data_IF_710234393459
#
_entry.id   IF_710234393459
#
_cell.length_a   1.000
_cell.length_b   1.000
_cell.length_c   1.000
_cell.angle_alpha   90.00
_cell.angle_beta   90.00
_cell.angle_gamma   90.00
#
_symmetry.space_group_name_H-M   'P 1'
#
loop_
_entity.id
_entity.type
_entity.pdbx_description
1 polymer ?
#
# COMPACT_ATOMS: atom_id res chain seq x y z
N UNK A 1 -32.47 24.20 48.40
CA UNK A 1 -32.64 24.90 46.82
C UNK A 1 -33.93 24.92 45.92
N UNK A 2 -35.02 25.14 46.44
CA UNK A 2 -35.91 24.61 45.29
C UNK A 2 -37.00 26.03 44.94
N UNK A 3 -36.51 26.76 45.14
CA UNK A 3 -37.10 28.21 44.70
C UNK A 3 -37.55 28.67 43.43
N UNK A 4 -36.01 27.88 42.50
CA UNK A 4 -35.65 28.67 40.87
C UNK A 4 -36.67 27.22 39.58
N UNK A 5 -36.59 26.34 40.36
CA UNK A 5 -37.60 26.09 39.34
C UNK A 5 -38.86 26.29 39.05
N UNK A 6 -39.29 27.47 39.46
CA UNK A 6 -40.78 27.99 39.00
C UNK A 6 -40.88 28.60 37.51
N UNK A 7 -39.51 29.02 37.62
CA UNK A 7 -38.99 30.27 36.21
C UNK A 7 -39.44 29.60 34.81
N UNK A 8 -40.73 30.10 34.02
CA UNK A 8 -40.55 29.35 32.71
C UNK A 8 -39.59 30.38 31.96
N UNK A 9 -38.88 29.37 31.56
CA UNK A 9 -37.48 30.23 30.55
C UNK A 9 -38.07 30.16 29.30
N UNK A 10 -39.16 31.25 28.83
CA UNK A 10 -39.42 31.44 28.13
C UNK A 10 -38.01 32.12 26.69
N UNK A 11 -38.27 31.56 25.86
CA UNK A 11 -36.92 32.17 24.84
C UNK A 11 -37.31 33.97 24.64
N UNK A 12 -36.18 34.47 24.96
CA UNK A 12 -36.49 36.31 24.66
C UNK A 12 -36.70 36.55 23.25
N UNK A 13 -37.52 36.91 22.69
CA UNK A 13 -37.81 37.35 21.41
C UNK A 13 -38.08 38.80 21.37
N UNK A 14 -37.07 39.15 20.82
CA UNK A 14 -37.00 40.60 20.16
C UNK A 14 -37.92 41.08 19.11
N UNK A 15 -38.60 42.13 19.29
CA UNK A 15 -39.39 42.83 18.23
C UNK A 15 -38.63 43.16 17.32
N UNK A 16 -38.46 42.07 16.36
CA UNK A 16 -38.03 43.11 14.49
C UNK A 16 -37.62 41.73 14.12
N UNK A 17 -36.94 41.04 14.56
CA UNK A 17 -36.57 39.93 13.76
C UNK A 17 -37.19 38.72 13.61
N UNK A 18 -37.11 39.11 11.87
CA UNK A 18 -37.83 38.90 10.57
C UNK A 18 -37.25 36.98 10.93
N UNK A 19 -37.95 36.06 11.01
CA UNK A 19 -37.49 34.81 10.88
C UNK A 19 -37.26 34.63 9.52
N UNK A 20 -35.68 34.03 9.57
CA UNK A 20 -35.17 33.70 8.14
C UNK A 20 -35.66 32.42 8.10
N UNK A 21 -36.45 31.79 6.85
CA UNK A 21 -36.30 30.53 6.90
C UNK A 21 -35.24 29.78 6.60
N UNK A 22 -35.00 28.31 7.44
CA UNK A 22 -33.68 27.39 7.39
C UNK A 22 -33.77 26.97 5.88
N UNK A 23 -32.54 27.19 5.56
CA UNK A 23 -32.26 26.37 4.20
C UNK A 23 -32.23 25.07 4.40
N UNK A 24 -32.84 24.39 3.79
CA UNK A 24 -32.88 22.99 3.35
C UNK A 24 -31.27 22.17 2.99
N UNK A 25 -31.08 21.99 4.61
CA UNK A 25 -29.62 21.60 3.83
C UNK A 25 -29.74 20.32 3.31
N UNK A 26 -28.80 20.19 1.94
CA UNK A 26 -29.22 18.64 0.96
C UNK A 26 -28.58 17.99 1.68
N UNK A 27 -28.68 16.28 1.82
CA UNK A 27 -28.14 15.29 2.44
C UNK A 27 -26.85 15.05 1.90
N UNK A 28 -26.09 15.48 1.81
CA UNK A 28 -24.72 14.91 1.40
C UNK A 28 -24.98 13.32 1.07
N UNK A 29 -24.56 12.86 0.23
CA UNK A 29 -24.34 11.51 0.02
C UNK A 29 -23.66 11.03 1.11
N UNK A 30 -23.50 10.23 2.31
CA UNK A 30 -22.34 10.03 3.40
C UNK A 30 -21.65 9.04 2.13
N UNK A 31 -20.73 9.72 2.24
CA UNK A 31 -19.18 8.94 1.72
C UNK A 31 -18.87 7.62 2.54
N UNK A 32 -19.30 6.92 2.00
CA UNK A 32 -18.97 5.23 2.17
C UNK A 32 -17.79 5.56 3.14
N UNK A 33 -17.71 5.55 4.50
CA UNK A 33 -16.48 5.22 4.85
C UNK A 33 -16.55 3.73 4.80
N UNK A 34 -15.13 3.60 3.66
CA UNK A 34 -14.28 2.02 3.64
C UNK A 34 -13.71 2.20 5.02
N UNK A 35 -14.61 1.19 5.65
CA UNK A 35 -14.05 0.54 6.69
C UNK A 35 -12.49 0.22 6.66
N UNK A 36 -11.41 0.41 7.30
CA UNK A 36 -9.72 -0.11 6.89
C UNK A 36 -9.84 -1.34 7.02
N UNK A 37 -10.29 -2.25 5.82
CA UNK A 37 -10.00 -3.64 6.22
C UNK A 37 -8.18 -4.03 6.28
N UNK A 38 -8.48 -4.01 7.77
CA UNK A 38 -6.96 -3.93 8.25
C UNK A 38 -6.64 -5.62 8.04
N UNK A 39 -6.12 -5.30 6.67
CA UNK A 39 -5.33 -6.69 6.16
C UNK A 39 -4.71 -7.47 6.89
N UNK A 40 -4.80 -8.34 7.37
CA UNK A 40 -3.83 -9.43 8.31
C UNK A 40 -2.90 -9.96 7.79
N UNK A 41 -2.30 -9.94 6.27
CA UNK A 41 -1.63 -9.94 5.61
C UNK A 41 -0.45 -9.24 5.77
N UNK A 42 -0.97 -8.15 5.79
CA UNK A 42 0.17 -6.71 6.22
C UNK A 42 0.76 -6.40 7.29
N UNK A 43 0.00 -7.25 8.48
CA UNK A 43 0.50 -7.56 9.93
C UNK A 43 1.49 -8.43 10.09
N UNK A 44 1.02 -9.93 8.96
CA UNK A 44 1.90 -10.62 9.05
C UNK A 44 3.31 -10.81 8.48
N UNK A 45 3.24 -10.21 7.34
CA UNK A 45 4.13 -9.79 6.24
C UNK A 45 4.95 -8.41 6.76
N UNK A 46 4.72 -7.71 8.26
CA UNK A 46 5.81 -6.67 8.32
C UNK A 46 5.50 -5.76 7.72
N UNK A 47 4.20 -5.06 7.58
CA UNK A 47 3.25 -3.78 6.14
C UNK A 47 3.24 -4.15 5.05
N UNK A 48 4.14 -4.93 4.78
CA UNK A 48 4.01 -5.32 3.37
C UNK A 48 2.18 -6.12 3.11
N UNK A 49 1.87 -5.62 1.98
CA UNK A 49 0.71 -5.80 1.48
C UNK A 49 0.85 -6.38 -0.09
N UNK A 50 -0.41 -7.33 -0.53
CA UNK A 50 -0.17 -7.71 -1.56
C UNK A 50 -0.75 -6.78 -2.76
N UNK A 51 -0.32 -6.76 -3.67
CA UNK A 51 -0.64 -5.59 -4.85
C UNK A 51 -1.67 -6.98 -5.59
N UNK A 52 -2.43 -6.22 -6.16
CA UNK A 52 -3.58 -7.23 -7.33
C UNK A 52 -3.53 -6.27 -8.43
N UNK A 53 -3.32 -5.14 -8.88
CA UNK A 53 -2.51 -4.85 -10.56
C UNK A 53 -1.33 -4.01 -10.31
N UNK A 54 -1.04 -4.83 -12.07
CA UNK A 54 0.77 -4.45 -11.85
C UNK A 54 1.00 -3.08 -12.06
N UNK A 55 0.02 -1.93 -12.35
CA UNK A 55 0.34 -0.71 -12.43
C UNK A 55 0.39 -0.07 -10.96
N UNK A 56 -0.30 -0.73 -9.91
CA UNK A 56 0.36 -0.39 -8.82
C UNK A 56 1.63 -0.98 -8.05
N UNK A 57 2.57 -1.83 -8.64
CA UNK A 57 3.70 -2.42 -8.80
C UNK A 57 4.85 -0.97 -9.08
N UNK A 58 4.31 -0.54 -7.59
CA UNK A 58 6.16 0.73 -8.21
C UNK A 58 6.48 1.00 -6.90
N UNK A 59 8.07 1.29 -6.79
CA UNK A 59 8.61 1.16 -5.56
C UNK A 59 9.11 -0.04 -4.92
N UNK A 60 9.34 -0.16 -3.85
CA UNK A 60 9.90 -1.10 -3.22
C UNK A 60 8.79 -2.53 -2.74
N UNK A 61 9.74 -3.17 -3.44
CA UNK A 61 8.33 -4.69 -4.33
C UNK A 61 9.77 -5.72 -3.19
N UNK A 62 8.59 -6.71 -2.55
CA UNK A 62 9.36 -8.17 -2.05
C UNK A 62 8.93 -8.99 -2.68
N UNK A 63 9.49 -10.40 -3.30
CA UNK A 63 8.62 -11.28 -3.94
C UNK A 63 8.64 -12.60 -3.17
N UNK A 64 7.69 -13.22 -2.49
CA UNK A 64 7.86 -14.08 -1.56
C UNK A 64 7.28 -15.40 -2.86
N UNK A 65 7.85 -16.88 -2.36
CA UNK A 65 7.50 -18.00 -2.56
C UNK A 65 7.19 -18.79 -1.32
N UNK A 66 5.79 -19.62 -1.61
CA UNK A 66 5.72 -20.54 -0.52
C UNK A 66 5.04 -19.36 0.77
N UNK A 67 5.71 -20.45 2.26
CA UNK A 67 5.69 -20.16 3.13
C UNK A 67 6.83 -18.84 3.65
N UNK A 68 6.13 -17.63 3.68
CA UNK A 68 7.45 -16.83 4.24
C UNK A 68 8.70 -16.52 3.50
N UNK A 69 9.02 -16.88 2.91
CA UNK A 69 10.26 -17.17 2.04
C UNK A 69 10.25 -16.04 0.83
N UNK A 70 11.62 -15.09 0.94
CA UNK A 70 11.47 -14.39 -0.07
C UNK A 70 12.41 -14.52 -1.10
N UNK A 71 12.27 -13.72 -1.90
CA UNK A 71 13.88 -13.58 -2.97
C UNK A 71 15.08 -12.44 -2.50
N UNK A 72 16.03 -13.74 -1.95
CA UNK A 72 16.96 -13.07 -1.52
C UNK A 72 17.91 -12.67 -2.82
N UNK A 73 18.45 -11.15 -3.26
CA UNK A 73 19.68 -10.82 -3.94
C UNK A 73 21.18 -11.64 -3.49
N UNK A 74 22.53 -12.23 -4.28
CA UNK A 74 23.16 -12.17 -4.19
C UNK A 74 24.35 -10.96 -4.78
N UNK A 75 25.57 -10.87 -3.77
CA UNK A 75 26.56 -10.03 -4.80
C UNK A 75 26.95 -10.39 -6.14
N UNK A 76 26.95 -11.64 -6.29
CA UNK A 76 27.39 -11.91 -7.34
C UNK A 76 26.76 -11.93 -8.49
N UNK A 77 25.32 -11.23 -8.24
CA UNK A 77 24.07 -11.05 -9.66
C UNK A 77 23.36 -12.59 -9.12
N UNK A 78 23.08 -13.37 -8.59
CA UNK A 78 22.30 -14.50 -8.57
C UNK A 78 20.87 -14.55 -7.44
N UNK A 79 20.21 -15.15 -7.81
CA UNK A 79 19.43 -14.99 -6.93
C UNK A 79 18.64 -16.28 -5.99
N UNK A 80 19.14 -16.17 -4.35
CA UNK A 80 18.03 -17.42 -4.32
C UNK A 80 17.15 -17.29 -2.89
N UNK A 81 15.97 -18.23 -2.73
CA UNK A 81 15.23 -18.30 -1.53
C UNK A 81 16.03 -17.86 -0.48
N UNK A 82 15.63 -16.90 0.22
CA UNK A 82 15.51 -16.77 1.64
C UNK A 82 15.26 -17.97 2.88
N UNK A 83 15.75 -17.99 4.12
CA UNK A 83 15.08 -18.63 5.01
C UNK A 83 13.89 -18.32 4.98
N UNK A 84 12.90 -19.16 5.48
CA UNK A 84 11.50 -18.72 5.82
C UNK A 84 11.30 -17.46 7.27
N UNK A 85 10.67 -16.73 7.15
CA UNK A 85 10.81 -15.87 8.30
C UNK A 85 9.53 -15.98 8.88
N UNK A 86 9.60 -15.23 10.22
CA UNK A 86 8.50 -15.71 11.72
C UNK A 86 7.30 -14.84 10.78
N UNK A 87 6.22 -14.87 11.77
CA UNK A 87 5.04 -14.48 11.82
C UNK A 87 5.58 -12.66 11.97
N UNK A 88 5.36 -11.82 11.08
CA UNK A 88 5.34 -10.23 11.92
C UNK A 88 6.41 -10.01 11.27
N UNK A 89 7.41 -10.88 10.74
CA UNK A 89 8.48 -10.34 10.18
C UNK A 89 9.08 -9.99 8.49
N UNK A 90 8.90 -8.16 8.68
CA UNK A 90 9.51 -7.83 6.77
C UNK A 90 10.26 -8.40 6.23
N UNK A 91 10.35 -8.57 5.00
CA UNK A 91 11.47 -8.68 3.89
C UNK A 91 12.60 -7.92 4.57
N UNK A 92 14.06 -8.92 4.36
CA UNK A 92 15.10 -8.24 4.80
C UNK A 92 16.04 -7.04 3.41
N UNK A 93 16.52 -6.42 3.83
CA UNK A 93 17.12 -5.18 2.72
C UNK A 93 17.47 -6.06 1.96
N UNK A 94 18.14 -7.42 1.60
CA UNK A 94 19.06 -7.83 0.51
C UNK A 94 17.69 -8.71 -0.26
N UNK A 95 16.37 -8.91 0.46
CA UNK A 95 15.03 -9.16 -0.40
C UNK A 95 13.75 -8.27 -1.09
N UNK A 96 14.18 -7.44 -0.84
CA UNK A 96 13.71 -5.70 -1.21
C UNK A 96 14.32 -5.27 -2.22
N UNK A 97 13.58 -5.86 -3.48
CA UNK A 97 13.44 -5.42 -4.97
C UNK A 97 13.00 -4.40 -4.95
N UNK A 98 13.10 -2.92 -5.99
CA UNK A 98 12.67 -2.26 -6.57
C UNK A 98 12.12 -2.34 -8.17
N UNK A 99 10.60 -2.11 -7.67
CA UNK A 99 10.11 -2.03 -9.12
C UNK A 99 9.71 -1.25 -9.55
N UNK A 100 10.21 -0.66 -10.75
CA UNK A 100 9.96 0.41 -12.17
C UNK A 100 8.63 -0.48 -13.31
N UNK A 101 7.67 0.30 -13.00
CA UNK A 101 6.94 0.40 -13.81
C UNK A 101 7.23 1.31 -14.94
N UNK A 102 7.44 0.41 -16.58
CA UNK A 102 7.66 0.52 -17.54
C UNK A 102 6.17 1.34 -18.48
N UNK A 103 5.32 0.37 -18.47
CA UNK A 103 4.12 0.37 -19.41
C UNK A 103 3.04 0.09 -17.97
N UNK A 104 1.31 0.12 -18.95
CA UNK A 104 0.12 -0.56 -17.51
C UNK A 104 0.52 -1.82 -17.53
N UNK A 105 1.60 -2.46 -18.96
CA UNK A 105 1.59 -4.05 -18.32
C UNK A 105 2.73 -4.89 -18.05
N UNK A 106 3.40 -3.37 -18.32
CA UNK A 106 5.14 -4.31 -18.40
C UNK A 106 6.19 -3.80 -17.06
N UNK A 107 6.81 -4.05 -16.43
CA UNK A 107 7.49 -3.90 -14.97
C UNK A 107 8.83 -4.10 -15.36
N UNK A 108 9.89 -3.58 -14.64
CA UNK A 108 11.21 -4.31 -14.23
C UNK A 108 11.43 -3.88 -13.30
N UNK A 109 12.39 -5.03 -12.67
CA UNK A 109 12.86 -4.94 -11.22
C UNK A 109 14.04 -5.37 -11.33
N UNK A 110 14.23 -4.26 -10.14
CA UNK A 110 15.95 -3.51 -9.41
C UNK A 110 16.32 -4.29 -8.01
N UNK A 111 17.18 -5.05 -8.09
CA UNK A 111 17.71 -5.86 -6.88
C UNK A 111 18.07 -4.44 -5.86
N UNK A 112 18.95 -5.03 -5.15
CA UNK A 112 19.21 -4.46 -3.80
C UNK A 112 20.64 -3.54 -4.15
N UNK A 113 21.44 -4.73 -5.13
CA UNK A 113 22.87 -4.14 -5.70
C UNK A 113 22.56 -3.42 -6.89
N UNK A 114 22.03 -2.39 -7.39
CA UNK A 114 21.29 -1.45 -8.52
C UNK A 114 21.82 -2.22 -9.64
N UNK A 115 20.99 -3.48 -9.81
CA UNK A 115 21.38 -4.10 -10.71
C UNK A 115 19.81 -5.03 -11.33
N UNK A 116 19.13 -4.64 -12.82
CA UNK A 116 17.82 -4.81 -13.21
C UNK A 116 18.08 -6.58 -13.10
N UNK A 117 16.76 -7.16 -13.18
CA UNK A 117 17.20 -8.40 -13.46
C UNK A 117 16.23 -8.67 -14.26
N UNK A 118 17.19 -9.87 -15.11
CA UNK A 118 17.31 -10.40 -16.10
C UNK A 118 16.75 -11.30 -16.49
N UNK A 119 16.35 -12.42 -17.80
CA UNK A 119 16.04 -13.77 -18.00
C UNK A 119 17.26 -13.92 -18.46
N UNK A 120 18.32 -14.77 -18.27
CA UNK A 120 19.48 -15.58 -19.38
C UNK A 120 18.86 -16.81 -19.61
N UNK A 121 19.48 -16.99 -21.13
CA UNK A 121 19.35 -18.17 -22.01
C UNK A 121 18.80 -19.93 -21.91
N UNK A 122 19.71 -20.04 -20.03
CA UNK A 122 19.65 -21.23 -19.49
C UNK A 122 18.02 -21.03 -18.86
N UNK A 123 17.19 -19.88 -18.66
CA UNK A 123 16.09 -20.24 -17.83
C UNK A 123 16.28 -19.71 -16.06
N UNK A 124 17.73 -18.98 -16.41
CA UNK A 124 18.07 -18.47 -14.78
C UNK A 124 17.98 -16.88 -15.11
N UNK A 125 17.51 -16.59 -13.61
CA UNK A 125 16.96 -15.28 -13.20
C UNK A 125 18.86 -14.26 -12.83
N UNK A 126 18.95 -13.38 -13.33
CA UNK A 126 20.47 -13.24 -12.85
C UNK A 126 19.76 -11.41 -12.89
N UNK A 127 20.64 -10.61 -12.20
CA UNK A 127 21.08 -9.38 -11.72
C UNK A 127 22.10 -8.81 -11.98
N UNK A 128 22.48 -9.06 -13.60
CA UNK A 128 23.87 -7.92 -13.82
C UNK A 128 23.76 -6.96 -14.76
N UNK A 129 22.85 -7.11 -14.84
CA UNK A 129 22.19 -5.86 -16.40
C UNK A 129 22.22 -4.25 -15.37
N UNK A 130 22.93 -3.39 -16.21
CA UNK A 130 22.92 -2.07 -15.71
C UNK A 130 21.94 -0.97 -16.60
N UNK A 131 20.79 -1.53 -17.47
CA UNK A 131 19.95 -1.20 -18.60
C UNK A 131 18.95 -1.69 -18.23
N UNK A 132 17.47 -1.39 -19.04
CA UNK A 132 16.47 -1.63 -18.94
C UNK A 132 16.41 -2.45 -20.31
N UNK A 133 16.79 -3.59 -20.74
CA UNK A 133 16.88 -3.92 -21.80
C UNK A 133 15.49 -5.12 -22.47
N UNK A 134 15.27 -5.61 -23.48
CA UNK A 134 14.20 -6.35 -24.29
C UNK A 134 13.89 -7.79 -22.89
N UNK A 135 14.99 -8.19 -22.11
CA UNK A 135 15.09 -9.25 -21.49
C UNK A 135 14.81 -8.97 -20.23
N UNK A 136 14.72 -8.05 -19.78
CA UNK A 136 14.70 -7.25 -18.29
C UNK A 136 13.05 -6.79 -18.08
N UNK A 137 12.54 -6.57 -19.34
CA UNK A 137 11.06 -6.17 -19.02
C UNK A 137 10.05 -7.57 -18.57
N UNK A 138 9.73 -7.80 -17.73
CA UNK A 138 8.31 -8.57 -16.87
C UNK A 138 6.87 -8.04 -17.11
N UNK A 139 6.22 -9.03 -17.92
CA UNK A 139 5.19 -9.06 -17.59
C UNK A 139 4.12 -9.85 -16.81
#
# INVERSE_FOLDING_TARGET
>A
MSEYENVRVGKLILKGEKHRPKKRKHKSKKHEEVTPKIDTDSIKHGNWWKVTKVEEISGPVAIEFGNQTYVKALDNGLFTLGAPHNEGEGPSPEEILTAVSINEKKVAFKSGYNKYLRVEKNDIVTGRSDAIGATEQWE
#
